data_IF_429533378559
#
_entry.id   IF_429533378559
#
_cell.length_a   1.000
_cell.length_b   1.000
_cell.length_c   1.000
_cell.angle_alpha   90.00
_cell.angle_beta   90.00
_cell.angle_gamma   90.00
#
_symmetry.space_group_name_H-M   'P 1'
#
loop_
_entity.id
_entity.type
_entity.pdbx_description
1 polymer ?
#
# COMPACT_ATOMS: atom_id res chain seq x y z
N UNK A 1 -40.72 46.48 -24.98
CA UNK A 1 -41.27 47.23 -23.87
C UNK A 1 -41.22 46.61 -23.13
N UNK A 2 -40.65 47.23 -21.39
CA UNK A 2 -40.25 46.43 -20.24
C UNK A 2 -41.58 46.73 -19.46
N UNK A 3 -42.27 45.60 -19.11
CA UNK A 3 -42.73 45.75 -18.18
C UNK A 3 -42.28 46.09 -16.98
N UNK A 4 -42.87 47.39 -16.10
CA UNK A 4 -42.61 47.41 -14.55
C UNK A 4 -43.71 47.29 -13.91
N UNK A 5 -43.11 46.06 -12.61
CA UNK A 5 -43.41 46.23 -11.76
C UNK A 5 -42.87 46.20 -10.27
N UNK A 6 -44.08 47.31 -10.16
CA UNK A 6 -43.43 47.75 -8.79
C UNK A 6 -43.88 46.64 -7.62
N UNK A 7 -43.10 46.72 -7.09
CA UNK A 7 -42.90 45.81 -5.38
C UNK A 7 -43.03 46.71 -4.27
N UNK A 8 -44.84 46.95 -3.63
CA UNK A 8 -45.27 47.85 -2.71
C UNK A 8 -43.70 46.68 -1.04
N UNK A 9 -42.93 47.97 -0.75
CA UNK A 9 -42.34 47.93 0.69
C UNK A 9 -43.73 47.84 1.51
N UNK A 10 -44.09 46.64 1.67
CA UNK A 10 -45.24 46.44 3.34
C UNK A 10 -44.08 46.01 4.41
N UNK A 11 -43.93 47.16 5.52
CA UNK A 11 -42.95 46.98 6.47
C UNK A 11 -43.64 46.00 7.14
N UNK A 12 -42.98 45.21 7.56
CA UNK A 12 -43.44 44.29 8.62
C UNK A 12 -43.14 44.67 10.14
N UNK A 13 -44.33 44.82 11.31
CA UNK A 13 -43.64 45.77 12.05
C UNK A 13 -42.89 45.10 13.24
N UNK A 14 -42.10 45.50 13.74
CA UNK A 14 -40.78 45.44 14.24
C UNK A 14 -40.85 44.60 15.18
N UNK A 15 -42.16 45.03 15.82
CA UNK A 15 -42.60 44.02 16.80
C UNK A 15 -42.70 42.72 16.87
N UNK A 16 -42.96 42.09 15.32
CA UNK A 16 -43.13 40.48 14.83
C UNK A 16 -41.93 39.82 14.89
N UNK A 17 -40.54 40.51 14.12
CA UNK A 17 -39.31 40.30 14.53
C UNK A 17 -38.53 40.08 15.58
N UNK A 18 -39.16 41.16 16.34
CA UNK A 18 -38.60 40.49 18.03
C UNK A 18 -39.35 39.25 18.42
N UNK A 19 -40.28 39.38 18.09
CA UNK A 19 -40.82 37.57 19.17
C UNK A 19 -40.00 36.47 18.39
N UNK A 20 -40.14 36.56 16.90
CA UNK A 20 -39.70 35.45 15.99
C UNK A 20 -38.00 35.26 16.75
N UNK A 21 -37.24 35.99 16.77
CA UNK A 21 -36.08 36.10 17.37
C UNK A 21 -35.74 35.27 18.74
N UNK A 22 -36.95 36.15 19.48
CA UNK A 22 -37.10 35.39 21.18
C UNK A 22 -37.30 33.98 20.77
N UNK A 23 -37.79 33.11 19.45
CA UNK A 23 -38.28 31.72 19.83
C UNK A 23 -36.85 30.88 19.34
N UNK A 24 -36.08 31.72 18.59
CA UNK A 24 -35.32 30.74 18.25
C UNK A 24 -33.99 30.62 19.47
N UNK A 25 -33.92 31.62 20.49
CA UNK A 25 -32.93 31.26 21.16
C UNK A 25 -33.38 30.60 22.18
N UNK A 26 -34.57 29.87 22.28
CA UNK A 26 -34.69 28.50 23.15
C UNK A 26 -34.24 27.23 22.43
N UNK A 27 -33.93 27.43 21.41
CA UNK A 27 -33.81 25.41 21.05
C UNK A 27 -32.44 24.93 22.45
N UNK A 28 -33.27 24.08 22.61
CA UNK A 28 -32.00 23.19 23.88
C UNK A 28 -31.21 22.60 23.16
N UNK A 29 -29.86 23.00 23.23
CA UNK A 29 -28.80 22.30 22.81
C UNK A 29 -28.97 20.87 23.16
N UNK A 30 -28.74 20.94 21.38
CA UNK A 30 -29.18 19.03 20.89
C UNK A 30 -28.63 18.29 21.89
N UNK A 31 -28.59 18.04 22.94
CA UNK A 31 -27.84 17.23 23.43
C UNK A 31 -27.66 15.55 22.30
N UNK A 32 -26.95 15.17 21.68
CA UNK A 32 -26.19 14.41 21.01
C UNK A 32 -26.40 13.03 21.97
N UNK A 33 -27.97 12.11 21.69
CA UNK A 33 -27.81 11.09 22.32
C UNK A 33 -26.42 10.33 23.02
N UNK A 34 -25.32 10.22 24.09
CA UNK A 34 -24.56 9.44 23.83
C UNK A 34 -24.74 8.03 23.68
N UNK A 35 -24.54 7.65 22.34
CA UNK A 35 -25.18 6.64 22.22
C UNK A 35 -24.47 5.32 22.86
N UNK A 36 -24.98 4.24 23.24
CA UNK A 36 -24.73 2.57 23.70
C UNK A 36 -23.22 2.42 23.35
N UNK A 37 -23.26 2.68 22.35
CA UNK A 37 -22.05 2.49 21.54
C UNK A 37 -20.61 3.32 22.12
N UNK A 38 -21.11 5.30 21.77
CA UNK A 38 -19.91 5.76 22.45
C UNK A 38 -19.72 6.05 24.06
N UNK A 39 -20.45 5.44 24.91
CA UNK A 39 -20.43 4.86 26.04
C UNK A 39 -19.61 3.89 26.61
N UNK A 40 -19.52 2.63 25.72
CA UNK A 40 -19.02 1.67 25.41
C UNK A 40 -17.62 1.64 25.21
N UNK A 41 -17.63 2.29 23.69
CA UNK A 41 -15.60 3.08 23.35
C UNK A 41 -15.20 3.78 24.21
N UNK A 42 -15.95 4.82 25.31
CA UNK A 42 -15.55 5.69 26.16
C UNK A 42 -15.20 4.60 27.39
N UNK A 43 -15.38 3.53 27.78
CA UNK A 43 -15.22 2.82 28.77
C UNK A 43 -14.34 1.64 28.58
N UNK A 44 -14.35 1.13 27.46
CA UNK A 44 -13.37 0.30 26.97
C UNK A 44 -12.07 0.41 25.82
N UNK A 45 -12.07 2.03 25.81
CA UNK A 45 -10.64 2.96 25.24
C UNK A 45 -9.77 2.80 26.33
N UNK A 46 -8.39 2.43 25.57
CA UNK A 46 -6.96 2.98 26.65
C UNK A 46 -6.48 3.98 25.91
N UNK A 47 -5.62 5.23 26.43
CA UNK A 47 -5.12 5.87 25.91
C UNK A 47 -3.86 5.53 25.27
N UNK A 48 -3.61 5.60 24.65
CA UNK A 48 -2.44 5.68 23.36
C UNK A 48 -1.43 7.44 23.41
N UNK A 49 -0.65 6.87 23.83
CA UNK A 49 0.54 8.48 23.50
C UNK A 49 1.51 8.45 22.49
N UNK A 50 1.19 9.06 21.20
CA UNK A 50 2.78 9.68 20.14
C UNK A 50 3.52 9.95 20.69
N UNK A 51 4.73 10.24 20.46
CA UNK A 51 5.26 11.65 20.68
C UNK A 51 6.67 11.03 20.20
N UNK A 52 6.74 11.66 18.81
CA UNK A 52 7.13 10.93 17.73
C UNK A 52 7.59 9.65 17.13
N UNK A 53 8.77 8.88 17.42
CA UNK A 53 8.82 7.38 17.16
C UNK A 53 8.48 6.55 18.58
N UNK A 54 8.16 7.39 19.89
CA UNK A 54 7.57 6.59 21.10
C UNK A 54 6.14 6.52 21.31
N UNK A 55 6.12 5.57 21.81
CA UNK A 55 4.34 5.10 22.25
C UNK A 55 4.38 5.16 24.03
N UNK A 56 3.29 5.29 24.47
CA UNK A 56 3.21 5.17 25.76
C UNK A 56 1.70 5.30 26.49
N UNK A 57 1.56 5.01 27.46
CA UNK A 57 -0.30 5.30 28.25
C UNK A 57 -0.63 3.62 28.21
N UNK A 58 -1.46 3.22 28.80
CA UNK A 58 -2.46 2.17 29.22
C UNK A 58 -2.68 1.21 27.64
N UNK A 59 -2.78 2.11 26.62
CA UNK A 59 -2.74 1.23 25.56
C UNK A 59 -1.78 0.62 24.94
N UNK A 60 -0.78 1.46 25.44
CA UNK A 60 0.48 0.59 24.66
C UNK A 60 0.81 -0.01 25.71
N UNK A 61 0.61 -0.08 26.86
CA UNK A 61 1.11 -1.02 28.28
C UNK A 61 0.43 -2.30 27.28
N UNK A 62 -0.86 -2.57 27.03
CA UNK A 62 -1.67 -3.21 26.80
C UNK A 62 -0.95 -4.36 25.54
N UNK A 63 -1.03 -3.13 24.54
CA UNK A 63 -0.15 -3.78 23.10
C UNK A 63 1.25 -4.43 23.20
N UNK A 64 1.97 -4.03 24.08
CA UNK A 64 3.11 -4.37 24.71
C UNK A 64 3.29 -5.92 25.25
N UNK A 65 2.14 -5.94 26.54
CA UNK A 65 2.07 -7.63 26.79
C UNK A 65 1.76 -8.36 25.93
N UNK A 66 0.89 -7.82 25.09
CA UNK A 66 -0.13 -9.01 23.85
C UNK A 66 1.04 -9.40 23.01
N UNK A 67 1.58 -8.15 22.53
CA UNK A 67 2.46 -8.63 21.04
C UNK A 67 3.70 -9.62 22.07
N UNK A 68 4.26 -9.33 23.51
CA UNK A 68 5.16 -10.29 23.70
C UNK A 68 5.02 -11.90 24.08
N UNK A 69 3.67 -12.21 23.93
CA UNK A 69 3.16 -12.96 24.28
C UNK A 69 2.39 -14.19 22.90
N UNK A 70 2.54 -13.41 21.93
CA UNK A 70 2.20 -13.90 20.49
C UNK A 70 2.94 -14.27 19.37
N UNK A 71 2.93 -15.12 19.14
CA UNK A 71 3.72 -15.95 18.02
C UNK A 71 3.70 -15.24 16.36
N UNK A 72 2.46 -14.19 16.74
CA UNK A 72 2.16 -13.75 14.99
C UNK A 72 1.73 -12.12 15.29
N UNK A 73 2.20 -11.26 14.88
CA UNK A 73 1.39 -10.27 14.96
C UNK A 73 1.00 -8.96 13.99
N UNK A 74 -0.08 -8.99 13.71
CA UNK A 74 -0.62 -8.20 12.51
C UNK A 74 -0.61 -6.91 12.52
N UNK A 75 -0.24 -6.00 11.67
CA UNK A 75 -0.99 -4.39 11.97
C UNK A 75 -1.75 -4.42 10.59
N UNK A 76 -2.70 -3.88 10.74
CA UNK A 76 -3.63 -3.18 9.21
C UNK A 76 -3.31 -1.95 9.43
N UNK A 77 -3.02 -1.09 8.34
CA UNK A 77 -2.73 0.38 7.63
C UNK A 77 -3.73 0.75 7.24
N UNK A 78 -3.84 2.15 6.67
CA UNK A 78 -4.56 2.86 5.82
C UNK A 78 -3.30 3.41 5.11
N UNK A 79 -2.99 2.98 3.75
CA UNK A 79 -1.53 3.87 3.13
C UNK A 79 -1.71 5.35 2.62
N UNK A 80 -0.26 5.63 3.30
CA UNK A 80 -0.06 6.58 3.01
C UNK A 80 0.07 6.98 4.14
N UNK A 81 -0.52 6.65 5.46
CA UNK A 81 -0.14 7.73 6.80
C UNK A 81 1.12 7.56 7.26
N UNK A 82 1.98 8.55 7.54
CA UNK A 82 3.71 8.53 8.18
C UNK A 82 3.10 8.13 9.53
N UNK A 83 2.18 7.83 10.11
CA UNK A 83 2.48 7.28 11.74
C UNK A 83 2.33 5.70 11.95
N UNK A 84 2.03 5.08 10.63
CA UNK A 84 1.49 3.74 10.64
C UNK A 84 2.74 2.92 10.92
N UNK A 85 4.28 3.58 9.62
CA UNK A 85 5.36 2.83 9.97
C UNK A 85 6.08 3.13 11.05
N UNK A 86 6.13 4.26 11.82
CA UNK A 86 6.05 4.69 13.06
C UNK A 86 5.86 3.50 14.62
N UNK A 87 4.37 3.47 13.59
CA UNK A 87 3.85 2.73 15.41
C UNK A 87 4.37 0.65 14.65
N UNK A 88 4.27 0.59 13.07
CA UNK A 88 4.76 -0.52 13.14
C UNK A 88 6.54 -1.05 13.96
N UNK A 89 7.19 0.23 13.77
CA UNK A 89 8.87 0.25 13.97
C UNK A 89 8.95 0.12 15.66
N UNK A 90 7.69 0.86 16.20
CA UNK A 90 7.66 0.27 18.03
C UNK A 90 7.00 -0.77 18.31
N UNK A 91 6.33 -1.19 17.30
CA UNK A 91 5.58 -2.78 18.08
C UNK A 91 6.70 -3.60 17.38
N UNK A 92 7.54 -3.57 16.82
CA UNK A 92 8.75 -4.35 16.47
C UNK A 92 10.06 -4.60 17.08
N UNK A 93 9.85 -3.09 17.84
CA UNK A 93 11.24 -3.27 19.12
C UNK A 93 10.86 -4.46 20.07
N UNK A 94 9.52 -4.35 20.62
CA UNK A 94 8.88 -5.22 21.35
C UNK A 94 9.08 -6.24 21.12
N UNK A 95 8.49 -6.55 20.30
CA UNK A 95 7.96 -8.21 19.51
C UNK A 95 9.12 -8.91 18.97
N UNK A 96 10.25 -7.83 18.26
CA UNK A 96 11.48 -9.10 17.83
C UNK A 96 11.10 -9.67 16.93
N UNK A 97 10.19 -9.39 15.90
CA UNK A 97 9.99 -10.15 14.69
C UNK A 97 11.58 -10.96 14.00
N UNK A 98 11.36 -12.45 13.73
CA UNK A 98 12.57 -12.99 12.54
C UNK A 98 12.13 -12.74 11.79
N UNK A 99 10.84 -12.47 11.07
CA UNK A 99 10.67 -12.25 10.15
C UNK A 99 9.12 -11.03 9.90
N UNK A 100 9.14 -9.75 9.08
CA UNK A 100 8.30 -9.20 8.52
C UNK A 100 7.82 -9.26 6.95
N UNK A 101 6.58 -9.72 7.60
CA UNK A 101 5.58 -10.12 5.57
C UNK A 101 4.70 -9.00 5.94
N UNK A 102 5.09 -8.42 4.29
CA UNK A 102 4.50 -7.36 4.18
C UNK A 102 3.35 -7.49 2.66
N UNK A 103 2.55 -7.09 2.84
CA UNK A 103 1.66 -6.24 1.31
C UNK A 103 2.22 -6.32 0.07
N UNK A 104 3.32 -7.13 -0.44
CA UNK A 104 4.09 -6.33 -1.34
C UNK A 104 4.00 -7.78 -2.01
N UNK A 105 4.99 -7.75 -3.76
CA UNK A 105 5.36 -9.00 -4.03
C UNK A 105 6.60 -9.33 -3.70
N UNK A 106 7.20 -10.63 -3.89
CA UNK A 106 8.10 -11.21 -3.51
C UNK A 106 9.25 -10.65 -3.96
N UNK A 107 9.73 -10.17 -5.06
CA UNK A 107 10.49 -9.61 -5.97
C UNK A 107 10.45 -7.76 -5.39
N UNK A 108 9.27 -7.14 -5.30
CA UNK A 108 9.35 -5.81 -4.64
C UNK A 108 10.40 -5.94 -2.75
N UNK A 109 9.79 -6.84 -2.48
CA UNK A 109 10.45 -7.42 -1.09
C UNK A 109 11.81 -7.71 -1.22
N UNK A 110 12.42 -8.30 -2.39
CA UNK A 110 13.90 -8.44 -2.71
C UNK A 110 14.94 -7.25 -2.91
N UNK A 111 14.02 -6.76 -4.25
CA UNK A 111 14.55 -4.84 -4.39
C UNK A 111 14.81 -4.26 -2.96
N UNK A 112 13.53 -3.63 -1.93
CA UNK A 112 13.71 -2.90 -0.86
C UNK A 112 15.07 -3.93 0.06
N UNK A 113 15.21 -5.35 0.52
CA UNK A 113 15.98 -5.65 1.02
C UNK A 113 17.60 -5.72 0.63
N UNK A 114 17.53 -5.62 -0.67
CA UNK A 114 18.84 -4.79 -1.41
C UNK A 114 18.93 -3.55 -1.36
N UNK A 115 18.54 -2.50 -1.48
CA UNK A 115 17.94 -1.05 -1.60
C UNK A 115 18.60 -0.66 0.07
N UNK A 116 17.74 -1.24 0.89
CA UNK A 116 17.99 -0.60 2.36
C UNK A 116 19.23 -1.09 2.81
N UNK A 117 20.41 -2.10 1.85
CA UNK A 117 21.06 -2.23 2.32
C UNK A 117 22.15 -1.24 2.23
N UNK A 118 21.66 -0.19 1.53
CA UNK A 118 22.55 0.90 0.76
C UNK A 118 22.19 2.01 1.86
N UNK A 119 23.39 3.25 1.87
CA UNK A 119 23.07 4.40 2.48
C UNK A 119 22.52 5.29 1.76
N UNK A 120 21.44 6.04 2.33
CA UNK A 120 20.62 6.80 2.02
C UNK A 120 19.05 6.43 1.51
N UNK A 121 18.04 7.07 1.05
CA UNK A 121 16.96 6.45 0.37
C UNK A 121 17.19 6.07 -1.22
N UNK A 122 16.38 5.86 -1.77
CA UNK A 122 16.68 4.99 -2.89
C UNK A 122 16.30 5.80 -4.39
N UNK A 123 16.77 7.25 -4.19
CA UNK A 123 16.11 7.94 -4.97
C UNK A 123 16.84 8.13 -6.26
N UNK A 124 17.64 7.06 -6.69
CA UNK A 124 18.12 6.68 -7.90
C UNK A 124 17.19 5.76 -8.67
N UNK A 125 16.81 4.36 -8.10
CA UNK A 125 16.09 3.35 -8.02
C UNK A 125 14.96 4.26 -8.69
N UNK A 126 14.25 5.16 -7.61
CA UNK A 126 12.67 5.64 -7.91
C UNK A 126 12.79 6.44 -9.52
N UNK A 127 13.50 6.86 -9.37
CA UNK A 127 13.94 8.06 -10.70
C UNK A 127 14.18 6.87 -11.92
N UNK A 128 14.51 6.14 -11.38
CA UNK A 128 14.67 4.63 -12.61
C UNK A 128 13.27 3.88 -13.32
N UNK A 129 12.79 3.53 -11.61
CA UNK A 129 11.34 2.66 -12.09
C UNK A 129 10.37 3.71 -10.76
N UNK A 130 10.30 4.45 -11.49
CA UNK A 130 8.81 5.29 -10.36
C UNK A 130 7.89 4.84 -9.85
N UNK A 131 7.32 4.26 -8.92
CA UNK A 131 6.02 3.93 -7.99
C UNK A 131 6.44 2.07 -8.42
N UNK A 132 7.60 1.63 -8.09
CA UNK A 132 7.95 0.35 -8.48
C UNK A 132 8.46 -0.45 -6.92
N UNK A 133 8.38 0.58 -5.97
CA UNK A 133 8.40 -0.20 -4.54
C UNK A 133 7.47 0.12 -4.06
N UNK A 134 6.20 -0.74 -4.44
CA UNK A 134 4.61 0.06 -3.96
C UNK A 134 4.25 1.21 -3.21
N UNK A 135 4.49 1.16 -1.62
CA UNK A 135 4.02 2.40 -1.20
C UNK A 135 5.30 2.20 -0.34
N UNK A 136 6.06 1.38 -0.12
CA UNK A 136 7.74 1.88 0.01
C UNK A 136 8.56 2.70 -1.01
N UNK A 137 7.69 3.50 -1.67
CA UNK A 137 8.67 4.53 -2.23
C UNK A 137 8.49 5.77 -1.49
N UNK A 138 7.65 5.94 -0.31
CA UNK A 138 7.65 6.88 0.89
C UNK A 138 8.75 6.72 1.88
N UNK A 139 9.55 7.35 2.28
CA UNK A 139 10.06 7.96 2.79
C UNK A 139 10.29 7.04 4.22
N UNK A 140 8.68 7.06 5.43
CA UNK A 140 8.39 6.71 6.36
C UNK A 140 8.71 5.27 5.99
N UNK A 141 7.98 4.96 5.47
CA UNK A 141 8.05 2.89 4.87
C UNK A 141 9.08 2.49 4.45
N UNK A 142 9.99 3.48 3.57
CA UNK A 142 11.37 2.50 3.12
C UNK A 142 12.36 2.58 4.75
N UNK A 143 12.29 3.60 5.39
CA UNK A 143 12.93 3.65 6.61
C UNK A 143 12.17 2.64 7.61
N UNK A 144 11.19 2.48 7.62
CA UNK A 144 10.72 1.04 8.29
C UNK A 144 11.34 0.20 8.18
N UNK A 145 11.82 -0.30 6.84
CA UNK A 145 12.49 -1.66 6.38
C UNK A 145 14.13 -1.35 6.22
N UNK A 146 14.69 -0.22 6.68
CA UNK A 146 15.87 -0.43 7.22
C UNK A 146 16.32 -0.19 8.39
N UNK A 147 15.08 0.06 9.22
CA UNK A 147 15.18 -0.21 10.30
C UNK A 147 15.28 -1.54 11.11
N UNK A 148 14.03 -2.63 10.29
CA UNK A 148 14.02 -3.86 10.90
C UNK A 148 15.35 -4.96 10.15
N UNK A 149 15.57 -4.42 8.91
CA UNK A 149 17.19 -4.74 8.30
C UNK A 149 18.35 -4.48 9.36
N UNK A 150 18.43 -3.44 9.87
CA UNK A 150 19.57 -2.96 11.12
C UNK A 150 18.87 -4.07 11.92
N UNK A 151 17.97 -4.64 12.39
CA UNK A 151 17.67 -5.34 13.27
C UNK A 151 17.64 -7.13 13.16
N UNK A 152 18.65 -7.42 11.52
CA UNK A 152 18.67 -8.37 10.89
C UNK A 152 16.87 -9.26 10.74
N UNK A 153 15.84 -8.29 10.44
CA UNK A 153 14.70 -9.11 10.61
C UNK A 153 14.28 -9.07 8.80
N UNK A 154 13.90 -10.46 8.67
CA UNK A 154 14.21 -10.91 7.05
C UNK A 154 12.31 -10.16 6.32
N UNK A 155 12.43 -9.69 5.20
CA UNK A 155 11.64 -8.90 4.61
C UNK A 155 10.97 -10.22 3.72
N UNK A 156 9.67 -10.41 3.80
CA UNK A 156 8.75 -11.09 3.08
C UNK A 156 7.67 -10.65 2.30
N UNK A 157 7.60 -10.83 1.20
CA UNK A 157 6.31 -10.25 0.56
C UNK A 157 5.59 -11.24 -0.18
N UNK A 158 4.32 -11.08 0.10
CA UNK A 158 3.42 -12.30 -0.31
C UNK A 158 2.33 -12.26 -1.57
N UNK A 159 2.21 -10.63 -1.87
CA UNK A 159 0.95 -10.04 -3.07
C UNK A 159 1.73 -11.02 -4.51
N UNK A 160 0.63 -10.78 -5.10
CA UNK A 160 0.69 -10.73 -6.52
C UNK A 160 1.58 -9.67 -7.16
N UNK A 161 2.45 -9.80 -8.42
CA UNK A 161 3.23 -8.60 -8.87
C UNK A 161 3.06 -7.63 -8.93
N UNK A 162 3.40 -6.59 -8.27
CA UNK A 162 2.53 -5.03 -8.29
C UNK A 162 2.61 -4.53 -9.76
N UNK A 163 1.20 -3.76 -10.31
CA UNK A 163 0.79 -3.40 -11.10
C UNK A 163 2.64 -2.34 -11.92
N UNK A 164 2.90 -1.60 -11.03
CA UNK A 164 3.94 -0.75 -11.94
C UNK A 164 5.46 -1.23 -11.73
N UNK A 165 5.62 -2.74 -11.29
CA UNK A 165 6.74 -3.49 -11.05
C UNK A 165 7.68 -3.81 -12.99
N UNK A 166 6.50 -4.00 -13.72
CA UNK A 166 6.90 -4.38 -14.83
C UNK A 166 8.15 -4.40 -15.51
N UNK A 167 9.15 -2.92 -15.59
CA UNK A 167 10.03 -2.62 -15.79
C UNK A 167 11.07 -3.18 -15.21
N UNK A 168 11.14 -3.44 -13.53
CA UNK A 168 12.35 -4.06 -12.85
C UNK A 168 12.34 -5.39 -12.80
N UNK A 169 11.08 -5.97 -13.06
CA UNK A 169 10.73 -7.60 -13.02
C UNK A 169 11.02 -8.07 -14.20
N UNK A 170 10.61 -7.46 -15.56
CA UNK A 170 11.53 -8.45 -16.83
C UNK A 170 12.90 -7.53 -16.62
N UNK A 171 13.55 -6.95 -16.26
CA UNK A 171 14.91 -6.95 -16.37
C UNK A 171 15.57 -7.33 -15.22
N UNK A 172 15.02 -7.86 -14.52
CA UNK A 172 15.71 -9.08 -13.01
C UNK A 172 15.24 -10.63 -13.68
N UNK A 173 14.13 -11.18 -14.63
CA UNK A 173 13.99 -12.15 -15.33
C UNK A 173 15.05 -12.30 -16.20
N UNK A 174 15.40 -11.55 -17.04
CA UNK A 174 16.52 -11.46 -18.33
C UNK A 174 17.93 -11.58 -17.44
N UNK A 175 17.86 -11.55 -16.10
CA UNK A 175 19.41 -11.87 -15.64
C UNK A 175 19.47 -13.75 -15.47
N UNK A 176 17.98 -13.99 -15.11
CA UNK A 176 17.64 -15.38 -14.96
C UNK A 176 17.85 -16.69 -16.27
N UNK A 177 17.53 -15.98 -17.59
CA UNK A 177 17.63 -16.69 -18.98
C UNK A 177 19.37 -17.04 -19.18
N UNK A 178 19.24 -18.12 -19.74
CA UNK A 178 20.72 -18.46 -20.66
C UNK A 178 20.12 -18.07 -21.72
N UNK A 179 18.85 -18.38 -22.86
CA UNK A 179 18.80 -17.71 -23.80
C UNK A 179 18.99 -16.50 -24.01
N UNK A 180 20.34 -16.27 -25.10
CA UNK A 180 20.32 -14.82 -25.68
C UNK A 180 19.04 -14.20 -26.50
N UNK A 181 18.49 -15.22 -27.50
CA UNK A 181 17.09 -14.27 -27.82
C UNK A 181 16.02 -13.89 -26.68
N UNK A 182 16.04 -14.85 -25.85
CA UNK A 182 14.79 -14.45 -24.51
C UNK A 182 15.23 -13.78 -23.63
N UNK A 183 16.78 -13.27 -23.50
CA UNK A 183 17.15 -11.77 -22.70
C UNK A 183 16.83 -11.25 -23.45
N UNK A 184 17.42 -10.46 -25.12
CA UNK A 184 17.28 -9.62 -25.51
C UNK A 184 15.52 -9.38 -25.91
N UNK A 185 14.51 -10.45 -25.37
CA UNK A 185 13.20 -10.32 -25.85
C UNK A 185 12.98 -9.30 -24.54
N UNK A 186 12.63 -9.78 -23.20
CA UNK A 186 13.08 -9.41 -21.70
C UNK A 186 13.84 -8.12 -21.77
N UNK A 187 14.34 -7.99 -21.87
CA UNK A 187 15.46 -6.46 -22.38
C UNK A 187 14.91 -5.54 -22.98
N UNK A 188 14.22 -5.68 -24.12
CA UNK A 188 13.55 -4.68 -24.79
C UNK A 188 11.85 -4.62 -24.29
N UNK A 189 11.18 -5.82 -23.45
CA UNK A 189 9.97 -4.96 -22.93
C UNK A 189 10.16 -4.39 -21.74
N UNK A 190 11.39 -4.25 -21.07
CA UNK A 190 11.88 -3.97 -19.51
C UNK A 190 11.92 -2.63 -20.08
N UNK A 191 13.06 -1.97 -20.96
CA UNK A 191 12.78 -0.58 -21.67
C UNK A 191 12.09 0.17 -22.21
N UNK A 192 10.62 -0.95 -22.90
CA UNK A 192 9.60 -0.51 -23.22
C UNK A 192 8.60 -0.27 -22.07
N UNK A 193 8.61 -0.84 -20.92
CA UNK A 193 7.94 -0.22 -19.76
C UNK A 193 8.21 0.33 -18.76
N UNK A 194 9.50 0.85 -18.69
CA UNK A 194 10.29 2.03 -18.29
C UNK A 194 10.05 3.26 -18.95
N UNK A 195 10.12 3.02 -20.14
CA UNK A 195 9.58 4.58 -20.65
C UNK A 195 8.02 5.01 -20.34
N UNK A 196 7.21 3.97 -20.40
CA UNK A 196 5.77 3.90 -19.91
C UNK A 196 5.84 4.36 -18.82
N UNK A 197 6.04 4.02 -17.49
CA UNK A 197 6.15 4.35 -16.29
C UNK A 197 6.53 5.28 -16.36
N UNK A 198 7.86 5.94 -16.35
CA UNK A 198 8.53 7.46 -16.65
C UNK A 198 7.92 8.22 -17.45
N UNK A 199 7.09 7.93 -18.55
CA UNK A 199 5.70 9.10 -19.41
C UNK A 199 4.21 9.00 -18.27
N UNK A 200 4.35 8.50 -17.83
CA UNK A 200 3.18 7.96 -16.40
C UNK A 200 3.37 9.36 -15.12
N UNK A 201 4.57 8.83 -15.03
CA UNK A 201 5.31 10.32 -13.56
C UNK A 201 4.74 11.43 -14.20
N UNK A 202 5.17 11.79 -15.44
CA UNK A 202 5.31 12.68 -16.01
C UNK A 202 3.62 13.47 -16.54
N UNK A 203 2.84 12.90 -16.89
CA UNK A 203 2.06 13.12 -17.57
C UNK A 203 0.20 12.59 -17.05
N UNK A 204 0.63 12.16 -15.59
CA UNK A 204 -0.39 12.39 -15.20
C UNK A 204 -1.78 11.15 -15.55
N UNK A 205 -1.01 10.07 -16.34
CA UNK A 205 -1.76 9.35 -16.83
C UNK A 205 -2.36 8.02 -15.75
N UNK A 206 -3.77 7.64 -16.46
CA UNK A 206 -3.95 5.93 -15.39
C UNK A 206 -3.78 4.85 -16.29
N UNK A 207 -2.75 4.66 -16.63
CA UNK A 207 -2.66 3.22 -17.23
C UNK A 207 -1.09 2.16 -17.13
N UNK A 208 -1.66 1.75 -15.90
CA UNK A 208 -0.88 0.55 -15.45
C UNK A 208 -0.99 -0.74 -16.22
N UNK A 209 1.06 -1.09 -16.34
CA UNK A 209 1.05 -1.90 -17.52
C UNK A 209 0.32 -3.14 -17.22
N UNK A 210 0.16 -3.60 -16.09
CA UNK A 210 0.04 -4.87 -15.78
C UNK A 210 -1.50 -4.97 -16.52
N UNK A 211 -2.54 -3.95 -16.79
CA UNK A 211 -3.89 -3.90 -16.52
C UNK A 211 -4.45 -3.68 -18.20
N UNK A 212 -3.10 -2.89 -19.21
CA UNK A 212 -3.27 -2.77 -20.28
C UNK A 212 -2.54 -3.71 -21.02
N UNK A 213 -1.59 -4.48 -20.52
CA UNK A 213 -0.85 -5.07 -21.78
C UNK A 213 -1.58 -6.40 -22.24
N UNK A 214 -0.97 -7.01 -23.70
CA UNK A 214 -2.04 -7.59 -24.47
C UNK A 214 -1.27 -8.68 -24.02
N UNK A 215 -2.46 -9.94 -23.88
CA UNK A 215 -2.42 -11.17 -23.82
C UNK A 215 -0.81 -11.95 -23.99
N UNK A 216 -1.00 -11.53 -25.68
CA UNK A 216 0.05 -12.04 -26.27
C UNK A 216 1.40 -11.87 -26.05
N UNK A 217 1.48 -10.61 -25.27
CA UNK A 217 3.28 -10.37 -24.12
C UNK A 217 2.75 -11.98 -23.13
N UNK A 218 2.05 -11.39 -22.54
CA UNK A 218 2.10 -13.00 -21.37
C UNK A 218 2.61 -14.27 -22.21
N UNK A 219 1.41 -14.68 -23.11
CA UNK A 219 1.64 -16.02 -23.74
C UNK A 219 3.34 -16.00 -23.96
N UNK A 220 3.86 -14.97 -24.96
CA UNK A 220 5.56 -15.00 -25.59
C UNK A 220 6.12 -14.91 -24.09
N UNK A 221 6.13 -14.26 -23.07
CA UNK A 221 6.57 -14.48 -21.63
C UNK A 221 6.49 -15.95 -21.38
N UNK A 222 5.84 -17.24 -21.22
CA UNK A 222 5.80 -17.94 -21.00
C UNK A 222 6.08 -19.12 -21.50
N UNK A 223 6.07 -18.69 -23.13
CA UNK A 223 6.31 -19.40 -24.11
C UNK A 223 7.88 -19.27 -24.53
N UNK A 224 8.60 -18.45 -23.96
CA UNK A 224 9.95 -18.12 -24.31
C UNK A 224 10.72 -18.56 -23.16
N UNK A 225 10.15 -18.92 -21.60
CA UNK A 225 10.72 -19.04 -20.27
C UNK A 225 10.41 -20.85 -20.00
N UNK A 226 9.77 -21.29 -21.26
CA UNK A 226 9.43 -22.66 -20.91
C UNK A 226 10.94 -23.64 -20.25
N UNK A 227 11.64 -23.55 -21.18
CA UNK A 227 12.79 -24.45 -21.39
C UNK A 227 13.99 -23.79 -20.44
N UNK A 228 13.94 -22.83 -20.13
CA UNK A 228 14.68 -21.47 -18.62
C UNK A 228 14.48 -22.63 -17.05
N UNK A 229 15.62 -22.05 -16.44
CA UNK A 229 15.78 -22.39 -15.25
C UNK A 229 14.90 -22.36 -14.58
N UNK A 230 14.17 -23.13 -13.36
CA UNK A 230 12.95 -23.32 -12.37
C UNK A 230 12.95 -21.88 -12.01
N UNK A 231 13.81 -20.79 -11.57
CA UNK A 231 13.70 -20.06 -11.14
C UNK A 231 13.03 -18.71 -12.04
N UNK A 232 13.67 -19.05 -13.39
CA UNK A 232 12.52 -18.12 -14.70
C UNK A 232 11.97 -18.28 -14.76
N UNK A 233 11.14 -19.82 -14.80
CA UNK A 233 10.22 -20.29 -15.15
C UNK A 233 8.90 -20.11 -14.13
N UNK A 234 9.17 -19.77 -13.14
CA UNK A 234 8.59 -19.06 -11.41
C UNK A 234 7.78 -17.92 -11.71
N UNK A 235 9.24 -17.37 -11.72
CA UNK A 235 8.94 -15.89 -12.56
C UNK A 235 8.11 -15.64 -13.45
N UNK A 236 7.92 -16.03 -14.12
CA UNK A 236 7.33 -15.90 -15.65
C UNK A 236 5.60 -16.36 -15.02
N UNK A 237 5.57 -17.26 -14.32
CA UNK A 237 4.28 -17.98 -13.49
C UNK A 237 3.51 -17.21 -12.85
N UNK A 238 4.40 -16.61 -12.21
CA UNK A 238 4.04 -15.45 -11.41
C UNK A 238 3.59 -14.11 -11.98
N UNK A 239 3.94 -13.63 -12.99
CA UNK A 239 3.77 -12.52 -13.52
C UNK A 239 2.06 -12.90 -14.26
N UNK A 240 2.21 -14.31 -14.79
CA UNK A 240 1.06 -14.35 -15.41
C UNK A 240 0.01 -14.67 -14.76
N UNK A 241 -0.09 -15.17 -13.74
CA UNK A 241 -0.78 -15.58 -12.39
C UNK A 241 -1.68 -14.00 -11.97
N UNK A 242 -0.41 -13.52 -11.75
CA UNK A 242 -0.29 -12.14 -11.47
C UNK A 242 -1.39 -11.13 -12.35
N UNK A 243 -0.96 -11.17 -13.86
CA UNK A 243 -1.93 -10.71 -14.53
C UNK A 243 -3.22 -11.26 -14.79
N UNK A 244 -4.12 -12.60 -14.44
CA UNK A 244 -4.76 -12.93 -14.55
C UNK A 244 -5.87 -12.70 -13.47
N UNK A 245 -5.12 -12.35 -12.19
CA UNK A 245 -5.96 -11.88 -11.23
C UNK A 245 -6.06 -10.61 -11.32
N UNK A 246 -5.16 -9.55 -11.71
CA UNK A 246 -5.79 -8.08 -12.40
C UNK A 246 -6.98 -7.92 -13.31
N UNK A 247 -7.06 -9.13 -15.17
CA UNK A 247 -8.12 -9.52 -15.72
C UNK A 247 -9.26 -9.35 -14.96
N UNK A 248 -9.29 -10.53 -14.14
CA UNK A 248 -10.83 -11.16 -13.39
C UNK A 248 -10.70 -10.71 -11.86
N UNK A 249 -10.52 -9.57 -11.31
CA UNK A 249 -10.31 -9.22 -9.94
C UNK A 249 -10.57 -10.09 -9.11
N UNK A 250 -9.64 -11.26 -9.33
CA UNK A 250 -10.68 -12.54 -8.07
C UNK A 250 -9.87 -12.35 -6.99
N UNK A 251 -10.38 -11.83 -5.92
CA UNK A 251 -9.97 -12.11 -4.45
C UNK A 251 -9.05 -13.69 -3.83
N UNK A 252 -9.88 -14.32 -4.65
CA UNK A 252 -9.49 -15.69 -4.18
C UNK A 252 -8.27 -16.15 -4.84
N UNK A 253 -8.05 -15.89 -5.78
CA UNK A 253 -6.57 -16.45 -6.39
C UNK A 253 -5.76 -15.44 -6.22
N UNK A 254 -5.81 -14.26 -5.52
CA UNK A 254 -4.81 -13.31 -4.92
C UNK A 254 -4.47 -14.08 -3.74
N UNK A 255 -5.74 -14.22 -2.87
CA UNK A 255 -5.03 -14.83 -1.35
C UNK A 255 -4.23 -16.46 -1.81
N UNK A 256 -5.47 -17.20 -2.97
CA UNK A 256 -4.29 -18.13 -3.14
C UNK A 256 -2.67 -18.42 -3.55
N UNK A 257 -2.73 -16.85 -4.23
CA UNK A 257 -1.10 -16.69 -4.67
C UNK A 257 -0.32 -16.57 -3.59
N UNK A 258 -1.01 -15.68 -2.65
CA UNK A 258 -0.69 -15.36 -1.35
C UNK A 258 0.16 -16.53 -0.35
N UNK A 259 -0.99 -17.17 -0.19
CA UNK A 259 -0.89 -18.34 0.52
C UNK A 259 0.22 -19.20 -0.15
N UNK A 260 0.44 -19.47 -1.25
CA UNK A 260 1.79 -19.75 -2.37
C UNK A 260 2.79 -19.27 -2.00
N UNK A 261 2.97 -17.93 -1.93
CA UNK A 261 3.95 -17.45 -1.53
C UNK A 261 4.57 -17.30 -0.27
N UNK A 262 3.61 -17.42 0.49
CA UNK A 262 4.01 -17.49 2.10
C UNK A 262 4.48 -18.97 2.50
N UNK A 263 4.12 -19.96 1.44
CA UNK A 263 4.67 -21.53 1.94
C UNK A 263 6.07 -21.74 1.47
N UNK A 264 6.44 -20.58 0.45
CA UNK A 264 7.73 -20.75 -0.55
C UNK A 264 8.85 -20.32 0.40
N UNK A 265 8.16 -18.95 1.00
CA UNK A 265 9.20 -18.15 2.14
C UNK A 265 9.66 -19.19 3.43
N UNK A 266 8.60 -19.94 3.84
CA UNK A 266 8.90 -20.88 4.87
C UNK A 266 8.84 -22.17 4.60
N UNK A 267 9.65 -23.11 3.47
CA UNK A 267 9.74 -24.45 3.48
C UNK A 267 9.78 -25.15 4.97
N UNK A 268 9.36 -26.24 4.92
CA UNK A 268 9.64 -27.03 5.95
C UNK A 268 10.40 -27.90 6.57
#
# INVERSE_FOLDING_TARGET
>A
MPNILLYGKRRLPIQLLFWLLLLLGQAPPGRAQDSTLTRLVRQHSSALVASGTQFSGPGWDRLRAAAQKSQFVLVGEDHGLAQIPAFTAAVAEVFKPAVFVAEIDPYVAQALTRLSAQPGLPVAYERQYPESLCFYDLREEFELVRRLRRQNVQLVGLDQVYGSTAAPFYQQLAGLVKSPATKAYLLRQASGYQRQQQAFEQAGHDEWVMEKQAPATVDSLLTLTITESPAARRMAQDYAASYAIYKSQSHQDRLNLMKRNLLQAFPA
#
